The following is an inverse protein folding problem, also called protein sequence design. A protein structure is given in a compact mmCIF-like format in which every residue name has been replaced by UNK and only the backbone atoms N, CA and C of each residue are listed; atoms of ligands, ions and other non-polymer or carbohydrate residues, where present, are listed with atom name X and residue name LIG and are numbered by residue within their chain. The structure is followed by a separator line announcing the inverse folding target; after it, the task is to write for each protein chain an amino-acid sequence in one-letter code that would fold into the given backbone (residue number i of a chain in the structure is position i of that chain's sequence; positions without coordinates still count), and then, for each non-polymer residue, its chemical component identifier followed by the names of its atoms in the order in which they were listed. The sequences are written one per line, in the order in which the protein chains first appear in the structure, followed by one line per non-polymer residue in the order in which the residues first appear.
data_IF_354165296348
#
_entry.id   IF_354165296348
#
_cell.length_a   1.000
_cell.length_b   1.000
_cell.length_c   1.000
_cell.angle_alpha   90.00
_cell.angle_beta   90.00
_cell.angle_gamma   90.00
#
_symmetry.space_group_name_H-M   'P 1'
#
loop_
_entity.id
_entity.type
_entity.pdbx_description
1 polymer ?
#
# COMPACT_ATOMS: atom_id res chain seq x y z
N UNK A 1 11.08 -16.08 -10.69
CA UNK A 1 9.08 -16.56 -10.90
C UNK A 1 8.63 -15.47 -9.54
N UNK A 2 8.03 -14.43 -9.59
CA UNK A 2 7.87 -13.68 -8.94
C UNK A 2 6.91 -14.61 -7.81
N UNK A 3 7.18 -14.42 -6.41
CA UNK A 3 6.42 -15.00 -5.14
C UNK A 3 6.24 -14.20 -4.07
N UNK A 4 4.88 -14.04 -4.29
CA UNK A 4 4.21 -13.14 -3.17
C UNK A 4 4.30 -13.58 -1.96
N UNK A 5 5.11 -14.72 -1.52
CA UNK A 5 5.60 -14.70 -0.27
C UNK A 5 6.73 -14.25 0.08
N UNK A 6 7.77 -13.11 -0.92
CA UNK A 6 8.75 -12.68 -0.86
C UNK A 6 8.30 -11.11 -0.59
N UNK A 7 6.84 -10.73 -1.11
CA UNK A 7 6.35 -9.38 -1.09
C UNK A 7 6.19 -9.23 0.57
N UNK A 8 5.71 -10.10 1.21
CA UNK A 8 5.23 -10.72 2.35
C UNK A 8 6.34 -10.05 3.40
N UNK A 9 7.89 -10.70 3.16
CA UNK A 9 9.07 -10.52 3.62
C UNK A 9 9.52 -9.17 3.64
N UNK A 10 9.23 -8.21 2.64
CA UNK A 10 9.80 -7.24 2.22
C UNK A 10 9.23 -6.14 3.03
N UNK A 11 7.37 -6.09 2.97
CA UNK A 11 6.53 -5.70 3.78
C UNK A 11 6.61 -5.68 5.58
N UNK A 12 6.90 -6.97 5.77
CA UNK A 12 7.25 -6.91 7.40
C UNK A 12 8.59 -6.53 7.59
N UNK A 13 9.96 -6.52 6.71
CA UNK A 13 10.82 -5.80 7.05
C UNK A 13 10.87 -4.71 7.16
N UNK A 14 10.01 -3.70 6.28
CA UNK A 14 9.89 -2.60 6.01
C UNK A 14 8.99 -2.06 7.46
N UNK A 15 7.88 -2.38 7.61
CA UNK A 15 7.53 -2.15 8.76
C UNK A 15 7.89 -2.20 10.14
N UNK A 16 9.25 -3.41 10.56
CA UNK A 16 9.91 -3.36 11.30
C UNK A 16 10.76 -2.38 11.40
N UNK A 17 11.50 -1.87 10.47
CA UNK A 17 12.34 -1.16 10.02
C UNK A 17 12.00 0.45 10.77
N UNK A 18 10.57 0.73 10.26
CA UNK A 18 10.12 1.85 10.71
C UNK A 18 10.11 2.17 12.35
N UNK A 19 9.05 0.70 12.51
CA UNK A 19 9.30 0.90 14.08
C UNK A 19 10.40 0.82 15.72
N UNK A 20 11.55 0.92 14.50
CA UNK A 20 12.69 1.10 14.87
C UNK A 20 12.94 2.67 15.94
N UNK A 21 12.02 3.56 15.06
CA UNK A 21 12.16 5.15 15.95
C UNK A 21 10.94 5.46 15.84
N UNK A 22 9.41 5.03 15.27
CA UNK A 22 7.98 5.47 15.36
C UNK A 22 7.90 6.82 15.11
N UNK A 23 8.89 7.73 14.21
CA UNK A 23 9.37 8.56 13.87
C UNK A 23 8.36 8.95 12.18
N UNK A 24 7.19 10.00 12.31
CA UNK A 24 6.87 10.18 10.71
C UNK A 24 7.66 11.36 10.16
N UNK A 25 8.76 11.64 10.37
CA UNK A 25 9.54 12.45 9.62
C UNK A 25 11.14 11.84 9.77
N UNK A 26 11.01 10.42 9.56
CA UNK A 26 12.33 9.69 9.15
C UNK A 26 12.29 10.05 7.68
N UNK A 27 13.86 9.75 7.07
CA UNK A 27 14.08 10.05 6.28
C UNK A 27 14.36 7.85 5.79
N UNK A 28 13.64 7.22 4.54
CA UNK A 28 14.08 6.52 3.92
C UNK A 28 14.95 5.84 4.04
N UNK A 29 15.51 4.99 4.84
CA UNK A 29 16.73 3.97 4.66
C UNK A 29 16.08 2.74 3.96
N UNK A 30 16.38 2.38 2.46
CA UNK A 30 16.18 1.31 1.89
C UNK A 30 17.56 0.46 1.62
N UNK A 31 17.18 -1.10 2.13
CA UNK A 31 18.04 -1.80 1.53
C UNK A 31 18.40 -2.26 0.66
N UNK A 32 17.59 -2.05 -0.30
CA UNK A 32 17.46 -2.55 -1.96
C UNK A 32 18.28 -2.02 -2.50
N UNK A 33 18.37 -2.06 -3.62
CA UNK A 33 19.13 -1.82 -4.79
C UNK A 33 18.14 -0.63 -5.84
N UNK A 34 18.27 0.35 -6.20
CA UNK A 34 17.27 1.70 -6.60
C UNK A 34 17.03 0.67 -8.03
N UNK A 35 15.49 0.95 -8.14
CA UNK A 35 14.96 0.78 -9.54
C UNK A 35 15.23 -0.33 -9.51
N UNK A 36 14.59 -1.51 -8.51
CA UNK A 36 14.11 -2.92 -8.57
C UNK A 36 12.79 -2.71 -8.00
N UNK A 37 12.21 -4.06 -8.45
CA UNK A 37 10.81 -4.48 -8.13
C UNK A 37 10.92 -4.21 -6.37
N UNK A 38 11.84 -5.31 -5.61
CA UNK A 38 11.96 -5.07 -4.33
C UNK A 38 12.16 -3.60 -3.47
N UNK A 39 13.11 -2.57 -4.02
CA UNK A 39 12.83 -1.28 -3.20
C UNK A 39 11.63 -0.82 -3.84
N UNK A 40 11.01 -0.89 -4.55
CA UNK A 40 9.54 -0.31 -5.37
C UNK A 40 8.71 -0.54 -3.97
N UNK A 41 8.72 -1.86 -3.65
CA UNK A 41 7.74 -2.45 -2.45
C UNK A 41 8.15 -2.11 -1.55
N UNK A 42 9.32 -2.51 -0.58
CA UNK A 42 10.20 -1.47 0.21
C UNK A 42 9.31 -0.15 0.32
N UNK A 43 9.71 0.42 -0.30
CA UNK A 43 9.34 2.25 -0.48
C UNK A 43 8.00 2.28 -0.56
N UNK A 44 7.37 1.81 -0.99
CA UNK A 44 5.75 1.27 -0.84
C UNK A 44 4.81 1.36 0.15
N UNK A 45 5.51 0.69 0.94
CA UNK A 45 5.21 -0.42 2.54
C UNK A 45 5.71 0.40 3.41
N UNK A 46 6.76 1.47 3.29
CA UNK A 46 6.73 2.55 4.21
C UNK A 46 6.31 3.74 3.86
N UNK A 47 6.27 4.22 2.66
CA UNK A 47 4.82 5.94 2.79
C UNK A 47 3.65 4.81 3.59
N UNK A 48 3.23 3.71 3.44
CA UNK A 48 1.85 3.24 4.27
C UNK A 48 1.99 3.58 5.80
N UNK A 49 2.91 2.96 6.16
CA UNK A 49 3.37 2.88 7.47
C UNK A 49 3.30 4.19 7.66
N UNK A 50 4.08 5.46 7.45
CA UNK A 50 4.23 6.34 7.84
C UNK A 50 3.11 7.46 7.68
N UNK A 51 1.94 6.97 6.80
CA UNK A 51 0.89 7.17 6.48
C UNK A 51 -0.03 7.00 7.74
N UNK A 52 -0.16 5.87 8.18
CA UNK A 52 -0.81 5.25 9.25
C UNK A 52 -0.74 5.92 10.52
N UNK A 53 0.37 6.16 10.53
CA UNK A 53 0.92 7.23 11.83
C UNK A 53 0.46 8.63 12.02
N UNK A 54 0.68 8.98 10.51
CA UNK A 54 -0.31 10.54 10.11
C UNK A 54 -1.92 10.25 10.39
N UNK A 55 -2.26 9.37 10.26
CA UNK A 55 -3.55 9.03 10.17
C UNK A 55 -4.12 8.95 11.89
N UNK A 56 -3.42 8.19 12.63
CA UNK A 56 -3.37 8.39 13.99
C UNK A 56 -3.19 9.93 14.67
N UNK A 57 -1.95 10.51 14.54
CA UNK A 57 -1.94 11.60 15.13
C UNK A 57 -3.24 13.01 14.75
N UNK A 58 -3.62 12.85 13.31
CA UNK A 58 -5.08 13.83 12.86
C UNK A 58 -6.32 12.98 13.62
N UNK A 59 -5.99 12.12 14.46
CA UNK A 59 -7.30 11.46 15.06
C UNK A 59 -7.27 11.75 16.52
N UNK A 60 -6.32 12.58 17.03
CA UNK A 60 -6.24 13.16 17.92
C UNK A 60 -7.58 14.52 18.44
N UNK A 61 -8.86 14.47 18.93
CA UNK A 61 -9.09 15.11 19.11
C UNK A 61 -9.13 16.43 20.28
N UNK A 62 -7.93 16.91 20.81
CA UNK A 62 -7.42 18.00 20.93
C UNK A 62 -6.02 18.66 20.49
N UNK A 63 -6.03 18.03 19.16
CA UNK A 63 -5.03 18.50 17.74
C UNK A 63 -4.92 19.79 17.97
N UNK A 64 -3.61 20.85 17.76
CA UNK A 64 -3.76 22.04 17.74
C UNK A 64 -4.82 22.30 16.05
N UNK A 65 -5.33 23.12 15.82
CA UNK A 65 -6.01 23.55 14.32
C UNK A 65 -4.64 23.54 13.15
N UNK A 66 -3.69 24.26 13.46
CA UNK A 66 -2.59 24.46 12.80
C UNK A 66 -2.15 23.67 12.25
N UNK A 67 -1.48 22.86 13.19
CA UNK A 67 -1.14 21.94 13.03
C UNK A 67 -1.95 20.44 12.44
N UNK A 68 -2.85 20.52 12.27
CA UNK A 68 -3.99 19.19 12.15
C UNK A 68 -3.75 19.94 10.63
N UNK A 69 -3.77 21.02 10.05
CA UNK A 69 -3.70 20.98 8.49
C UNK A 69 -2.39 20.79 8.24
N UNK A 70 -1.36 21.59 8.64
CA UNK A 70 -0.15 20.43 8.37
C UNK A 70 0.11 19.15 7.74
N UNK A 71 -0.44 18.15 9.30
CA UNK A 71 -0.83 17.29 9.25
C UNK A 71 -1.70 16.20 7.67
N UNK A 72 -3.03 17.19 7.71
CA UNK A 72 -3.51 17.16 6.33
C UNK A 72 -3.06 17.30 5.16
N UNK A 73 -2.44 17.69 4.95
CA UNK A 73 -1.87 18.28 3.72
C UNK A 73 -0.22 17.38 3.43
N UNK A 74 0.20 16.34 4.55
CA UNK A 74 1.36 15.35 4.97
C UNK A 74 0.99 14.52 4.39
N UNK A 75 -0.58 14.31 4.84
CA UNK A 75 -1.89 13.11 4.16
C UNK A 75 -2.02 12.72 2.79
N UNK A 76 -2.22 14.11 2.15
CA UNK A 76 -2.87 14.52 0.80
C UNK A 76 -1.96 14.12 0.00
N UNK A 77 -0.49 14.64 0.51
CA UNK A 77 0.61 14.57 -0.73
C UNK A 77 0.88 12.71 -0.03
N UNK A 78 1.05 12.10 1.21
CA UNK A 78 1.47 10.45 0.96
C UNK A 78 0.44 9.50 0.10
N UNK A 79 -1.19 10.16 0.19
CA UNK A 79 -1.62 9.24 -0.68
C UNK A 79 -2.00 9.69 -1.89
N UNK A 80 -0.96 10.90 -2.34
CA UNK A 80 -0.51 10.54 -3.95
C UNK A 80 0.37 9.89 -3.81
N UNK A 81 1.55 9.90 -3.47
CA UNK A 81 2.86 9.48 -3.72
C UNK A 81 2.31 7.92 -3.46
N UNK A 82 2.24 7.76 -2.84
CA UNK A 82 1.06 5.92 -2.75
C UNK A 82 0.63 5.53 -3.95
N UNK A 83 -0.28 6.53 -4.57
CA UNK A 83 -0.74 5.96 -5.64
C UNK A 83 0.28 5.93 -7.07
N UNK A 84 0.66 7.13 -6.77
CA UNK A 84 1.76 6.99 -7.92
C UNK A 84 2.71 6.05 -8.04
N UNK A 85 3.77 5.26 -7.00
CA UNK A 85 4.23 4.19 -6.75
C UNK A 85 3.44 2.76 -7.20
N UNK A 86 2.09 3.22 -6.76
CA UNK A 86 1.53 1.60 -7.17
C UNK A 86 1.47 1.38 -9.22
N UNK A 87 1.31 2.84 -9.38
CA UNK A 87 1.25 2.97 -10.78
C UNK A 87 2.62 2.62 -11.38
N UNK A 88 3.25 3.06 -10.76
CA UNK A 88 4.78 2.88 -11.23
C UNK A 88 5.20 1.04 -10.84
N UNK A 89 4.73 0.48 -10.34
CA UNK A 89 4.88 -0.63 -9.86
C UNK A 89 4.27 -1.54 -11.29
N UNK A 90 2.88 -0.78 -11.53
CA UNK A 90 2.17 -1.67 -12.42
C UNK A 90 3.34 -1.44 -13.80
N UNK A 91 3.91 -0.33 -13.85
CA UNK A 91 4.32 -0.18 -15.30
C UNK A 91 5.47 -1.29 -15.15
N UNK A 92 6.06 -1.57 -14.13
CA UNK A 92 7.26 -2.48 -14.34
C UNK A 92 6.61 -4.00 -14.64
N UNK A 93 5.77 -4.64 -14.06
CA UNK A 93 5.17 -5.39 -14.46
C UNK A 93 4.20 -5.60 -15.99
N UNK A 94 3.89 -4.37 -16.30
CA UNK A 94 3.69 -4.35 -18.02
C UNK A 94 4.66 -4.24 -18.68
N UNK A 95 6.46 -4.25 -18.30
CA UNK A 95 7.68 -4.21 -19.10
C UNK A 95 7.82 -6.02 -18.89
N UNK A 96 7.69 -6.30 -17.86
CA UNK A 96 8.07 -7.86 -17.33
C UNK A 96 7.18 -8.50 -18.43
N UNK A 97 5.81 -8.44 -18.64
CA UNK A 97 5.10 -9.33 -19.53
C UNK A 97 4.57 -8.76 -20.77
N UNK A 98 5.09 -8.14 -21.41
CA UNK A 98 4.72 -7.40 -22.71
C UNK A 98 4.82 -8.16 -23.95
N UNK A 99 5.76 -9.18 -23.62
CA UNK A 99 5.73 -10.50 -24.47
C UNK A 99 5.31 -11.10 -24.52
N UNK A 100 3.91 -11.46 -23.56
CA UNK A 100 3.19 -12.20 -23.56
C UNK A 100 2.11 -11.79 -24.44
N UNK A 101 1.51 -13.01 -25.38
CA UNK A 101 0.47 -12.89 -25.93
C UNK A 101 -0.90 -12.87 -25.58
N UNK A 102 -1.71 -12.79 -25.00
CA UNK A 102 -3.61 -13.30 -24.80
C UNK A 102 -4.13 -14.20 -25.58
N UNK A 103 -4.47 -15.33 -25.12
CA UNK A 103 -5.03 -16.21 -25.52
C UNK A 103 -6.88 -15.16 -26.16
N UNK A 104 -7.44 -15.94 -27.48
CA UNK A 104 -8.63 -15.14 -27.59
C UNK A 104 -9.36 -15.16 -26.34
N UNK A 105 -9.81 -16.33 -25.66
CA UNK A 105 -10.64 -16.26 -24.67
C UNK A 105 -9.98 -15.81 -23.17
N UNK A 106 -8.96 -14.70 -22.76
CA UNK A 106 -8.64 -14.52 -22.01
C UNK A 106 -9.28 -13.63 -20.89
N UNK A 107 -9.21 -13.48 -19.62
CA UNK A 107 -10.03 -12.66 -18.78
C UNK A 107 -9.61 -11.56 -18.62
N UNK A 108 -10.49 -10.24 -18.18
CA UNK A 108 -9.62 -9.48 -17.61
C UNK A 108 -10.01 -9.22 -15.96
N UNK A 109 -8.95 -8.91 -15.30
CA UNK A 109 -8.99 -9.25 -13.71
C UNK A 109 -9.46 -7.80 -13.52
N UNK A 110 -10.56 -8.05 -11.96
CA UNK A 110 -10.80 -7.03 -11.79
C UNK A 110 -9.66 -5.91 -10.93
N UNK A 111 -8.40 -6.53 -10.92
CA UNK A 111 -7.52 -5.68 -10.17
C UNK A 111 -6.12 -5.85 -11.31
N UNK A 112 -4.77 -5.09 -11.34
CA UNK A 112 -3.59 -5.19 -11.85
C UNK A 112 -2.90 -5.78 -10.65
N UNK A 113 -1.48 -6.37 -10.94
CA UNK A 113 -0.90 -6.91 -10.12
C UNK A 113 -0.33 -6.29 -9.18
N UNK A 114 -0.19 -4.58 -9.33
CA UNK A 114 0.50 -3.40 -8.38
C UNK A 114 -1.10 -3.59 -7.44
N UNK A 115 -1.74 -3.25 -7.55
CA UNK A 115 -3.15 -2.65 -7.04
C UNK A 115 -3.69 -4.37 -5.84
N UNK A 116 -3.08 -5.29 -6.23
CA UNK A 116 -3.55 -6.52 -5.69
C UNK A 116 -2.52 -6.47 -4.43
N UNK A 117 -1.28 -5.76 -4.94
CA UNK A 117 -0.08 -5.89 -3.77
C UNK A 117 -0.03 -4.95 -3.12
N UNK A 118 -0.89 -3.52 -3.43
CA UNK A 118 -1.32 -2.56 -2.20
C UNK A 118 -1.76 -3.20 -1.25
N UNK A 119 -2.82 -4.17 -1.46
CA UNK A 119 -3.92 -4.45 -0.51
C UNK A 119 -2.70 -5.31 0.34
N UNK A 120 -2.05 -6.06 0.03
CA UNK A 120 -1.06 -6.89 0.52
C UNK A 120 -0.09 -6.17 1.26
N UNK A 121 0.65 -5.01 1.33
CA UNK A 121 0.84 -4.67 1.85
C UNK A 121 0.08 -3.79 3.39
N UNK A 122 -1.05 -3.06 2.70
CA UNK A 122 -1.66 -2.52 3.71
C UNK A 122 -2.28 -3.57 4.66
N UNK A 123 -2.56 -5.02 4.24
CA UNK A 123 -2.79 -6.07 5.35
C UNK A 123 -1.95 -6.42 6.43
N UNK A 124 -0.12 -6.70 5.70
CA UNK A 124 1.04 -7.13 6.82
C UNK A 124 0.93 -5.68 7.73
N UNK A 125 0.64 -4.18 7.35
CA UNK A 125 0.38 -3.31 8.52
C UNK A 125 -0.73 -3.61 9.20
N UNK A 126 -1.65 -3.74 8.95
CA UNK A 126 -3.28 -4.32 9.71
C UNK A 126 -2.75 -5.50 10.73
N UNK A 127 -2.00 -6.18 10.48
CA UNK A 127 -1.58 -7.58 10.60
C UNK A 127 -0.38 -7.59 12.03
N UNK A 128 0.45 -6.25 11.96
CA UNK A 128 1.52 -6.17 12.72
C UNK A 128 1.12 -5.49 13.98
N UNK A 129 0.00 -4.00 13.60
CA UNK A 129 -0.53 -3.61 14.72
C UNK A 129 -1.69 -4.42 15.88
N UNK A 130 -2.74 -5.32 14.54
CA UNK A 130 -3.61 -5.98 15.59
C UNK A 130 -2.88 -6.99 16.22
N UNK A 131 -1.39 -7.62 16.26
CA UNK A 131 -0.87 -8.12 16.82
C UNK A 131 -0.19 -7.66 17.77
N UNK A 132 0.25 -6.44 17.96
CA UNK A 132 0.86 -5.27 19.11
C UNK A 132 -0.51 -5.75 20.38
N UNK A 133 -2.06 -5.28 19.97
CA UNK A 133 -3.00 -4.91 20.36
C UNK A 133 -3.92 -6.78 21.21
N UNK A 134 -3.38 -8.12 20.73
CA UNK A 134 -3.61 -9.02 20.69
C UNK A 134 -2.61 -9.74 21.80
N UNK A 135 -1.31 -8.99 22.09
CA UNK A 135 0.03 -9.44 22.70
C UNK A 135 -0.02 -8.36 24.24
N UNK A 136 -0.90 -7.58 24.01
CA UNK A 136 -0.55 -6.45 25.04
C UNK A 136 -1.03 -6.94 26.41
N UNK A 137 0.26 -6.72 27.00
CA UNK A 137 0.38 -7.06 28.11
C UNK A 137 -0.63 -6.51 28.98
N UNK A 138 -0.93 -5.05 29.26
CA UNK A 138 -1.80 -4.68 30.17
C UNK A 138 -3.33 -4.98 29.86
N UNK A 139 -3.92 -5.34 28.94
CA UNK A 139 -4.84 -5.21 28.05
C UNK A 139 -6.10 -6.84 28.86
N UNK A 140 -7.23 -6.57 29.19
CA UNK A 140 -7.89 -7.48 29.73
C UNK A 140 -8.18 -8.72 28.94
N UNK A 141 -8.25 -9.68 29.51
CA UNK A 141 -8.53 -11.03 28.76
C UNK A 141 -9.65 -10.81 27.41
N UNK A 142 -10.89 -10.39 27.54
CA UNK A 142 -11.70 -10.02 26.70
C UNK A 142 -10.96 -9.49 25.41
N UNK A 143 -10.29 -8.42 25.94
CA UNK A 143 -9.78 -6.96 25.09
C UNK A 143 -9.22 -8.55 23.63
N UNK A 144 -8.00 -9.02 24.21
CA UNK A 144 -6.89 -10.42 24.27
C UNK A 144 -7.63 -10.98 23.33
N UNK A 145 -8.77 -11.79 23.43
CA UNK A 145 -9.52 -12.77 22.75
C UNK A 145 -9.85 -12.19 21.64
N UNK A 146 -10.64 -10.90 21.89
CA UNK A 146 -11.48 -10.04 20.56
C UNK A 146 -10.32 -9.95 19.57
N UNK A 147 -9.16 -9.53 19.98
CA UNK A 147 -8.08 -9.26 19.16
C UNK A 147 -7.45 -10.24 18.08
N UNK A 148 -7.02 -11.35 19.32
CA UNK A 148 -6.56 -12.52 18.79
C UNK A 148 -7.51 -13.45 17.40
N UNK A 149 -8.71 -13.28 17.83
CA UNK A 149 -9.91 -13.26 16.86
C UNK A 149 -9.69 -12.48 15.53
N UNK A 150 -9.88 -11.60 15.31
CA UNK A 150 -9.21 -10.41 14.64
C UNK A 150 -8.14 -10.84 13.64
N UNK A 151 -6.94 -10.93 14.37
CA UNK A 151 -5.45 -11.41 13.95
C UNK A 151 -6.11 -12.84 13.25
N UNK A 152 -6.42 -13.39 13.81
CA UNK A 152 -6.85 -14.90 13.07
C UNK A 152 -7.56 -14.46 11.54
N UNK A 153 -8.00 -13.71 11.48
CA UNK A 153 -9.32 -13.43 10.12
C UNK A 153 -7.92 -12.53 9.47
N UNK A 154 -7.18 -11.70 9.67
CA UNK A 154 -6.04 -11.25 8.56
C UNK A 154 -5.08 -11.81 8.16
N UNK A 155 -4.75 -13.15 8.84
CA UNK A 155 -3.67 -13.76 8.94
C UNK A 155 -4.56 -14.80 7.78
N UNK A 156 -5.42 -15.32 7.50
CA UNK A 156 -6.35 -15.69 6.89
C UNK A 156 -6.96 -15.24 5.34
N UNK A 157 -7.08 -13.90 5.72
CA UNK A 157 -6.89 -12.38 4.78
C UNK A 157 -5.55 -12.82 3.84
N UNK A 158 -4.09 -12.83 4.67
CA UNK A 158 -2.90 -12.57 4.27
C UNK A 158 -2.41 -13.68 3.22
N UNK A 159 -2.99 -15.43 3.87
CA UNK A 159 -3.11 -16.30 2.89
C UNK A 159 -3.87 -16.22 1.57
N UNK A 160 -5.26 -15.88 1.80
CA UNK A 160 -6.28 -16.18 0.44
C UNK A 160 -5.30 -15.09 -0.45
N UNK A 161 -5.04 -13.89 -0.24
CA UNK A 161 -4.45 -12.70 -1.07
C UNK A 161 -3.13 -13.06 -1.70
N UNK A 162 -2.22 -13.73 -1.05
CA UNK A 162 -0.62 -14.01 -1.44
C UNK A 162 -0.80 -15.25 -2.65
N UNK A 163 -2.25 -15.98 -2.28
CA UNK A 163 -2.71 -17.18 -3.13
C UNK A 163 -3.26 -16.43 -4.33
N UNK A 164 -4.38 -16.13 -4.45
CA UNK A 164 -4.65 -15.10 -5.43
C UNK A 164 -4.06 -14.36 -6.03
N UNK A 165 -2.62 -13.81 -5.47
CA UNK A 165 -1.79 -12.78 -6.22
C UNK A 165 -1.05 -13.76 -7.33
N UNK A 166 -0.74 -14.83 -7.06
CA UNK A 166 0.66 -15.94 -7.57
C UNK A 166 -0.42 -16.41 -8.70
N UNK A 167 -1.72 -16.93 -8.36
CA UNK A 167 -2.71 -17.56 -9.46
C UNK A 167 -2.74 -16.31 -10.70
N UNK A 168 -2.89 -14.39 -10.02
CA UNK A 168 -3.40 -13.76 -11.33
C UNK A 168 -1.62 -13.63 -12.11
N UNK A 169 -0.67 -13.97 -11.55
CA UNK A 169 0.64 -14.04 -12.18
C UNK A 169 1.20 -15.17 -13.63
N UNK A 170 0.43 -16.21 -12.57
CA UNK A 170 0.17 -17.62 -13.40
C UNK A 170 -0.90 -17.57 -14.32
N UNK A 171 -1.73 -17.20 -14.07
CA UNK A 171 -2.68 -16.48 -15.60
C UNK A 171 -2.20 -15.72 -16.58
N UNK A 172 -1.26 -14.30 -16.37
CA UNK A 172 -0.95 -13.86 -17.09
C UNK A 172 0.08 -14.48 -17.15
N UNK A 173 0.91 -15.28 -17.40
CA UNK A 173 2.22 -15.96 -17.77
C UNK A 173 1.73 -17.09 -19.07
N UNK A 174 0.68 -17.64 -18.31
CA UNK A 174 0.32 -18.31 -19.37
C UNK A 174 -0.93 -17.79 -20.50
N UNK A 175 -1.21 -16.32 -20.74
CA UNK A 175 -2.01 -15.66 -21.44
C UNK A 175 -3.33 -15.72 -21.05
N UNK A 176 -3.87 -16.05 -19.96
CA UNK A 176 -5.20 -16.73 -19.86
C UNK A 176 -5.46 -14.87 -18.86
N UNK A 177 -4.78 -14.76 -18.96
CA UNK A 177 -5.57 -13.00 -18.46
C UNK A 177 -4.69 -11.84 -18.84
N UNK A 178 -5.35 -11.27 -18.98
CA UNK A 178 -4.69 -9.62 -19.33
C UNK A 178 -4.41 -8.36 -18.73
N UNK A 179 -3.12 -7.88 -18.91
CA UNK A 179 -2.95 -7.09 -17.98
C UNK A 179 -3.47 -5.44 -18.82
N UNK A 180 -4.52 -4.64 -18.14
CA UNK A 180 -5.01 -3.39 -18.55
C UNK A 180 -4.14 -2.25 -17.53
N UNK A 181 -3.23 -1.42 -17.65
CA UNK A 181 -3.20 -0.53 -16.58
C UNK A 181 -3.51 1.10 -17.22
N UNK A 182 -4.32 0.79 -15.79
CA UNK A 182 -5.28 2.24 -15.72
C UNK A 182 -4.45 3.29 -15.43
N UNK A 183 -3.92 4.50 -15.91
CA UNK A 183 -3.61 5.22 -15.07
C UNK A 183 -4.82 6.09 -14.04
N UNK A 184 -4.80 6.47 -13.06
CA UNK A 184 -5.74 7.74 -11.82
C UNK A 184 -6.14 9.06 -12.72
N UNK A 185 -7.43 9.14 -12.72
CA UNK A 185 -7.84 10.26 -13.47
C UNK A 185 -8.19 11.47 -12.33
N UNK A 186 -7.33 11.93 -12.09
CA UNK A 186 -7.60 12.59 -10.51
C UNK A 186 -7.27 14.38 -11.10
N UNK A 187 -8.55 15.07 -10.97
CA UNK A 187 -8.99 15.81 -11.78
C UNK A 187 -8.62 16.98 -10.40
N UNK A 188 -8.91 17.38 -9.30
CA UNK A 188 -8.24 18.26 -8.35
C UNK A 188 -6.97 18.34 -8.31
N UNK A 189 -5.86 17.96 -8.41
CA UNK A 189 -4.43 17.43 -8.32
C UNK A 189 -3.96 18.36 -9.71
N UNK A 190 -5.13 18.61 -10.96
CA UNK A 190 -4.59 19.37 -11.64
C UNK A 190 -4.99 20.97 -11.78
N UNK A 191 -3.82 21.83 -11.14
CA UNK A 191 -4.45 23.49 -11.22
C UNK A 191 -5.61 23.65 -12.53
N UNK A 192 -5.27 23.53 -13.59
CA UNK A 192 -6.78 23.41 -14.36
C UNK A 192 -7.73 22.85 -14.33
N UNK A 193 -7.93 22.02 -13.51
CA UNK A 193 -9.20 21.82 -13.69
C UNK A 193 -9.48 21.60 -11.98
N UNK A 194 -9.24 21.97 -11.22
CA UNK A 194 -9.72 22.14 -9.84
C UNK A 194 -9.95 23.73 -9.79
N UNK A 195 -11.42 23.66 -9.39
CA UNK A 195 -12.41 24.64 -9.96
C UNK A 195 -11.78 25.69 -8.82
N UNK A 196 -11.21 25.79 -7.73
CA UNK A 196 -10.59 27.03 -6.48
C UNK A 196 -9.09 27.65 -6.92
N UNK A 197 -8.11 26.65 -7.51
CA UNK A 197 -7.32 26.94 -8.07
C UNK A 197 -7.49 27.96 -9.43
N UNK A 198 -8.19 27.81 -10.39
CA UNK A 198 -8.52 28.34 -11.62
C UNK A 198 -9.40 29.60 -10.76
N UNK A 199 -10.47 29.96 -10.26
CA UNK A 199 -10.86 31.00 -9.84
C UNK A 199 -9.56 31.58 -8.70
N UNK A 200 -8.62 31.40 -8.52
CA UNK A 200 -7.82 32.12 -7.93
C UNK A 200 -6.76 32.73 -9.03
N UNK A 201 -6.35 32.37 -9.46
CA UNK A 201 -5.99 32.48 -11.29
C UNK A 201 -5.93 33.53 -11.88
N UNK A 202 -7.45 33.92 -11.94
CA UNK A 202 -8.25 34.78 -12.78
C UNK A 202 -8.09 36.41 -12.39
N UNK A 203 -7.39 36.56 -11.08
CA UNK A 203 -7.51 37.83 -10.57
C UNK A 203 -6.19 38.32 -10.79
#
# INVERSE_FOLDING_TARGET
MTDSNHFNKIFEQSISDYHITDDINKNLSNPYTENTLDFLLYKKNWIDTVQWHLEDIIREPSINPVEALKIKRKIDKSNQDRTDLVELIDNFFFEEFKTITPKKDAFIATETPAWAIDRLSILNLKIFHMREEAEREDAESDHKEKCSFKLNILLQQKKDLTTAINQLFENITNGNAVIKTYKQMKMYNDPNLNPILRASSKK
#
